data_IF_121979079678
#
_entry.id   IF_121979079678
#
_cell.length_a   1.000
_cell.length_b   1.000
_cell.length_c   1.000
_cell.angle_alpha   90.00
_cell.angle_beta   90.00
_cell.angle_gamma   90.00
#
_symmetry.space_group_name_H-M   'P 1'
#
loop_
_entity.id
_entity.type
_entity.pdbx_description
1 polymer ?
#
# COMPACT_ATOMS: atom_id res chain seq x y z
N UNK A 1 -1.46 -13.49 12.87
CA UNK A 1 -1.39 -12.45 14.39
C UNK A 1 -1.50 -10.83 14.53
N UNK A 2 -1.49 -10.59 15.33
CA UNK A 2 -0.89 -9.25 15.34
C UNK A 2 0.24 -8.82 16.53
N UNK A 3 0.93 -7.67 15.84
CA UNK A 3 2.37 -7.35 16.62
C UNK A 3 3.18 -8.28 16.80
N UNK A 4 3.25 -9.17 15.72
CA UNK A 4 4.28 -9.96 16.06
C UNK A 4 5.94 -9.31 16.24
N UNK A 5 6.38 -9.45 16.68
CA UNK A 5 7.64 -8.82 17.52
C UNK A 5 8.83 -8.59 16.12
N UNK A 6 8.94 -9.85 15.24
CA UNK A 6 9.68 -10.21 14.69
C UNK A 6 9.49 -9.03 12.90
N UNK A 7 8.40 -9.54 12.53
CA UNK A 7 7.23 -8.98 11.68
C UNK A 7 7.34 -7.04 11.99
N UNK A 8 6.81 -6.70 13.54
CA UNK A 8 6.94 -5.41 13.25
C UNK A 8 8.12 -4.63 13.16
N UNK A 9 9.36 -5.29 13.52
CA UNK A 9 11.05 -4.98 13.46
C UNK A 9 11.09 -4.21 12.57
N UNK A 10 10.93 -5.51 11.22
CA UNK A 10 11.43 -5.03 9.73
C UNK A 10 10.39 -4.26 9.19
N UNK A 11 9.02 -4.13 9.42
CA UNK A 11 8.01 -3.08 9.07
C UNK A 11 8.39 -1.81 9.38
N UNK A 12 8.69 -1.57 10.99
CA UNK A 12 9.04 -0.02 11.26
C UNK A 12 10.77 0.46 10.53
N UNK A 13 11.16 -0.52 10.79
CA UNK A 13 12.85 -0.45 9.56
C UNK A 13 12.58 0.13 8.28
N UNK A 14 11.52 -0.98 7.90
CA UNK A 14 11.25 -0.22 6.12
C UNK A 14 10.44 1.19 6.06
N UNK A 15 9.34 1.38 7.04
CA UNK A 15 9.02 2.29 6.55
C UNK A 15 9.53 3.67 7.86
N UNK A 16 10.18 3.39 8.19
CA UNK A 16 11.19 4.45 8.94
C UNK A 16 12.47 4.99 7.77
N UNK A 17 12.92 3.93 7.04
CA UNK A 17 13.84 4.47 5.93
C UNK A 17 13.31 4.61 4.97
N UNK A 18 12.17 4.28 4.87
CA UNK A 18 11.56 4.97 3.75
C UNK A 18 10.41 6.61 3.68
N UNK A 19 10.78 6.77 4.84
CA UNK A 19 10.33 8.25 5.40
C UNK A 19 11.53 9.39 5.05
N UNK A 20 12.93 8.36 5.53
CA UNK A 20 14.27 8.92 5.73
C UNK A 20 14.69 9.12 4.12
N UNK A 21 14.08 8.76 3.25
CA UNK A 21 14.81 8.07 1.88
C UNK A 21 16.16 7.51 2.18
N UNK A 22 16.24 6.27 3.18
CA UNK A 22 17.38 5.91 3.60
C UNK A 22 17.95 4.34 2.66
N UNK A 23 18.06 5.13 1.34
CA UNK A 23 18.65 3.86 0.48
C UNK A 23 19.63 2.67 0.76
N UNK A 24 20.48 2.92 1.42
CA UNK A 24 21.23 2.12 1.93
C UNK A 24 20.58 0.97 2.97
N UNK A 25 19.59 1.14 3.86
CA UNK A 25 18.90 0.15 4.85
C UNK A 25 17.91 -0.65 3.76
N UNK A 26 17.23 0.74 3.01
CA UNK A 26 16.02 -0.35 2.07
C UNK A 26 16.63 -1.35 1.39
N UNK A 27 17.86 -0.90 0.74
CA UNK A 27 18.73 -1.93 -0.10
C UNK A 27 19.00 -3.18 1.06
N UNK A 28 18.95 -3.39 2.08
CA UNK A 28 19.52 -4.88 2.75
C UNK A 28 18.02 -5.38 3.37
N UNK A 29 16.65 -4.31 3.38
CA UNK A 29 15.56 -5.43 3.87
C UNK A 29 14.55 -5.49 2.60
N UNK A 30 14.62 -5.13 1.45
CA UNK A 30 13.93 -4.95 0.17
C UNK A 30 14.63 -5.50 -1.12
N UNK A 31 13.59 -6.94 -0.99
CA UNK A 31 14.56 -7.98 -2.44
C UNK A 31 13.38 -8.30 -3.09
N UNK A 32 13.32 -7.63 -4.74
CA UNK A 32 14.38 -7.69 -5.22
C UNK A 32 14.41 -5.52 -5.27
N UNK A 33 15.33 -5.54 -5.04
CA UNK A 33 15.96 -4.03 -4.74
C UNK A 33 16.82 -3.59 -6.13
N UNK A 34 15.47 -2.95 -7.33
CA UNK A 34 15.67 -2.39 -8.82
C UNK A 34 15.46 -1.18 -8.85
N UNK A 35 15.56 -0.44 -9.77
CA UNK A 35 15.29 1.35 -10.09
C UNK A 35 13.94 1.40 -10.19
N UNK A 36 12.89 0.17 -10.23
CA UNK A 36 11.45 0.51 -10.21
C UNK A 36 10.87 0.92 -8.74
N UNK A 37 11.27 -0.50 -7.39
CA UNK A 37 11.33 -0.19 -6.40
C UNK A 37 11.97 0.90 -5.90
N UNK A 38 13.21 1.05 -6.08
CA UNK A 38 13.40 2.29 -5.51
C UNK A 38 12.50 3.60 -6.11
N UNK A 39 12.05 3.57 -7.09
CA UNK A 39 11.58 4.77 -7.53
C UNK A 39 10.46 4.67 -6.94
N UNK A 40 9.58 3.96 -6.80
CA UNK A 40 8.38 4.15 -5.86
C UNK A 40 8.23 3.96 -4.52
N UNK A 41 9.39 3.99 -4.15
CA UNK A 41 9.60 4.26 -2.35
C UNK A 41 9.66 5.70 -2.53
N UNK A 42 10.90 6.24 -3.48
CA UNK A 42 11.60 7.18 -3.15
C UNK A 42 11.64 8.65 -3.41
N UNK A 43 10.34 8.37 -4.63
CA UNK A 43 9.25 9.04 -4.97
C UNK A 43 7.98 10.17 -4.30
N UNK A 44 8.09 9.32 -3.48
CA UNK A 44 6.49 9.42 -2.09
C UNK A 44 7.63 11.09 -1.31
N UNK A 45 6.83 11.98 -1.58
CA UNK A 45 7.17 13.40 -1.13
C UNK A 45 6.15 13.75 -0.21
N UNK A 46 4.91 13.35 -0.14
CA UNK A 46 3.87 13.45 0.59
C UNK A 46 3.95 12.95 1.79
N UNK A 47 4.04 11.70 2.22
CA UNK A 47 4.22 11.36 3.50
C UNK A 47 5.57 11.77 3.97
N UNK A 48 5.35 12.07 4.98
CA UNK A 48 6.65 12.73 6.16
C UNK A 48 6.76 11.67 7.12
N UNK A 49 6.29 11.07 7.80
CA UNK A 49 6.39 9.93 8.47
C UNK A 49 5.44 9.07 8.55
N UNK A 50 5.69 7.89 9.24
CA UNK A 50 4.65 7.16 9.61
C UNK A 50 4.47 6.82 10.85
N UNK A 51 3.41 6.56 11.40
CA UNK A 51 3.30 6.86 13.04
C UNK A 51 2.71 5.61 13.42
N UNK A 52 2.02 5.51 14.61
CA UNK A 52 1.69 4.23 15.60
C UNK A 52 1.37 2.95 14.66
N UNK A 53 2.64 2.40 14.11
CA UNK A 53 3.06 1.18 13.24
C UNK A 53 2.61 0.12 14.19
N UNK A 54 1.40 -0.77 13.53
CA UNK A 54 0.95 -1.83 13.92
C UNK A 54 0.84 -3.28 12.96
N UNK A 55 1.23 -4.28 13.17
CA UNK A 55 0.81 -5.15 11.81
C UNK A 55 0.07 -6.49 12.46
N UNK A 56 -0.81 -6.63 11.31
CA UNK A 56 -1.85 -8.15 11.41
C UNK A 56 -0.94 -8.96 10.29
N UNK A 57 -0.31 -9.82 10.62
CA UNK A 57 0.16 -11.13 9.97
C UNK A 57 -0.73 -12.02 9.95
N UNK A 58 -0.72 -12.45 8.42
CA UNK A 58 -0.91 -14.19 8.26
C UNK A 58 0.18 -15.00 7.49
N UNK A 59 0.13 -16.29 7.34
CA UNK A 59 1.25 -16.80 6.91
C UNK A 59 1.22 -16.69 5.60
N UNK A 60 2.36 -16.85 4.66
CA UNK A 60 2.05 -16.80 2.96
C UNK A 60 1.94 -18.07 2.65
N UNK A 61 2.30 -18.32 1.34
CA UNK A 61 2.10 -19.74 0.82
C UNK A 61 3.35 -20.50 1.14
N UNK A 62 4.19 -19.65 1.29
CA UNK A 62 5.53 -20.29 1.06
C UNK A 62 5.89 -20.66 2.37
N UNK A 63 6.51 -21.22 2.97
CA UNK A 63 7.39 -21.56 4.75
C UNK A 63 8.46 -19.97 5.03
N UNK A 64 8.09 -19.52 6.07
CA UNK A 64 9.03 -18.28 6.34
C UNK A 64 8.73 -17.48 5.51
N UNK A 65 6.97 -17.31 4.86
CA UNK A 65 6.71 -16.01 4.14
C UNK A 65 5.58 -15.63 5.09
N UNK A 66 4.94 -14.38 4.94
CA UNK A 66 4.34 -14.13 5.80
C UNK A 66 3.20 -12.62 5.05
N UNK A 67 2.07 -13.15 4.68
CA UNK A 67 1.41 -11.49 4.33
C UNK A 67 0.63 -10.49 5.93
N UNK A 68 1.39 -9.28 5.02
CA UNK A 68 1.13 -8.41 6.65
C UNK A 68 0.32 -7.06 6.21
N UNK A 69 -0.86 -7.09 7.14
CA UNK A 69 -1.31 -5.75 6.26
C UNK A 69 -0.75 -4.83 7.70
N UNK A 70 -0.61 -3.51 7.46
CA UNK A 70 0.24 -2.95 8.13
C UNK A 70 -0.48 -1.50 8.56
N UNK A 71 -1.22 -1.04 9.54
CA UNK A 71 -1.53 0.26 10.02
C UNK A 71 -0.60 0.84 10.21
N UNK A 72 -1.17 2.15 9.75
CA UNK A 72 -0.09 2.88 10.18
C UNK A 72 -0.87 5.05 10.22
N UNK A 73 -0.57 5.77 10.96
CA UNK A 73 -0.86 7.10 10.43
C UNK A 73 -0.21 7.77 9.70
N UNK A 74 -0.19 8.17 8.92
CA UNK A 74 0.30 8.77 7.51
C UNK A 74 0.02 10.58 7.62
N UNK A 75 1.21 10.58 8.02
CA UNK A 75 1.81 12.38 8.49
C UNK A 75 1.97 13.27 7.17
N UNK A 76 0.79 13.74 6.43
CA UNK A 76 0.95 14.39 5.20
C UNK A 76 1.50 16.15 5.52
N UNK A 77 2.46 16.06 4.81
CA UNK A 77 3.30 17.23 4.15
C UNK A 77 2.03 18.20 4.27
N UNK A 78 2.22 19.57 5.51
CA UNK A 78 1.30 20.97 5.52
C UNK A 78 0.00 20.23 6.00
N UNK A 79 -0.09 19.29 6.49
CA UNK A 79 -1.58 18.64 7.57
C UNK A 79 -1.59 18.28 8.59
N UNK A 80 -1.73 18.70 9.62
CA UNK A 80 -1.53 18.26 10.98
C UNK A 80 -2.47 17.11 11.22
N UNK A 81 -3.52 17.01 10.58
CA UNK A 81 -4.47 15.67 10.95
C UNK A 81 -3.32 14.42 10.63
N UNK A 82 -3.26 13.46 11.52
CA UNK A 82 -2.76 12.47 11.03
C UNK A 82 -3.75 11.71 9.97
N UNK A 83 -3.33 10.87 9.20
CA UNK A 83 -4.19 9.86 7.85
C UNK A 83 -4.08 8.10 8.63
N UNK A 84 -5.45 7.47 9.82
CA UNK A 84 -5.18 6.53 9.21
C UNK A 84 -5.24 5.65 8.03
N UNK A 85 -4.17 4.65 7.75
CA UNK A 85 -3.85 4.12 6.67
C UNK A 85 -3.83 2.43 6.76
N UNK A 86 -3.70 2.01 5.87
CA UNK A 86 -3.52 0.55 6.33
C UNK A 86 -2.40 0.31 4.38
N UNK A 87 -1.77 -0.56 4.84
CA UNK A 87 -1.15 -1.14 3.73
C UNK A 87 -0.71 -2.12 4.00
N UNK A 88 -0.51 -3.25 2.49
CA UNK A 88 -0.04 -4.61 2.84
C UNK A 88 1.96 -4.80 1.83
N UNK A 89 2.23 -5.33 3.12
CA UNK A 89 3.79 -6.28 2.62
C UNK A 89 3.44 -7.75 2.61
N UNK A 90 4.05 -7.96 1.58
CA UNK A 90 4.35 -9.52 1.48
C UNK A 90 5.98 -9.61 1.99
N UNK A 91 6.48 -10.25 3.12
CA UNK A 91 7.87 -10.49 3.91
C UNK A 91 7.91 -12.35 3.55
N UNK A 92 9.17 -12.56 3.36
CA UNK A 92 9.98 -13.69 3.09
C UNK A 92 11.31 -13.72 4.12
N UNK A 93 12.03 -15.24 4.27
CA UNK A 93 13.07 -15.43 5.07
C UNK A 93 13.80 -15.12 3.91
N UNK A 94 15.13 -14.89 4.23
CA UNK A 94 16.83 -14.50 3.47
C UNK A 94 17.22 -15.99 3.46
N UNK A 95 18.19 -16.05 3.08
CA UNK A 95 19.41 -17.27 3.12
C UNK A 95 19.82 -16.86 4.64
N UNK A 96 20.14 -16.17 5.64
CA UNK A 96 20.85 -15.89 6.72
C UNK A 96 19.61 -16.03 7.48
N UNK A 97 18.34 -16.15 7.39
CA UNK A 97 17.24 -16.40 8.01
C UNK A 97 16.20 -15.00 8.95
N UNK A 98 16.56 -13.79 7.73
CA UNK A 98 16.23 -12.77 8.30
C UNK A 98 14.81 -12.32 7.63
N UNK A 99 14.07 -11.60 8.02
CA UNK A 99 13.36 -11.32 7.42
C UNK A 99 13.25 -10.06 6.25
N UNK A 100 12.61 -10.04 5.31
CA UNK A 100 12.71 -9.10 4.22
C UNK A 100 11.25 -8.70 3.55
N UNK A 101 11.24 -7.27 3.49
CA UNK A 101 10.34 -7.06 2.20
C UNK A 101 10.56 -7.31 0.83
N UNK A 102 9.38 -8.32 0.06
CA UNK A 102 9.93 -9.31 -0.60
C UNK A 102 8.46 -8.83 -1.66
N UNK A 103 8.69 -8.89 -2.88
CA UNK A 103 7.80 -8.65 -4.48
C UNK A 103 6.74 -9.82 -3.87
N UNK A 104 5.46 -8.90 -3.92
CA UNK A 104 4.13 -9.75 -4.07
C UNK A 104 3.33 -10.25 -5.04
N UNK A 105 3.71 -10.03 -6.09
CA UNK A 105 3.82 -10.48 -7.55
C UNK A 105 5.04 -11.88 -8.10
N UNK A 106 5.83 -12.08 -7.12
CA UNK A 106 7.15 -12.68 -7.04
C UNK A 106 6.60 -14.18 -8.01
N UNK A 107 5.04 -14.57 -7.37
CA UNK A 107 4.94 -15.68 -8.30
C UNK A 107 2.97 -15.83 -8.63
N UNK A 108 2.30 -16.46 -9.13
CA UNK A 108 0.87 -16.46 -9.29
C UNK A 108 0.43 -16.94 -8.49
N UNK A 109 1.05 -18.56 -7.78
CA UNK A 109 0.82 -18.47 -6.43
C UNK A 109 0.76 -17.45 -5.60
N UNK A 110 1.91 -16.63 -5.24
CA UNK A 110 1.98 -15.81 -4.11
C UNK A 110 0.84 -14.55 -4.26
N UNK A 111 0.41 -14.52 -5.35
CA UNK A 111 -0.66 -13.38 -5.90
C UNK A 111 -2.14 -14.07 -5.29
N UNK A 112 -2.44 -15.15 -5.98
CA UNK A 112 -3.50 -15.23 -5.64
C UNK A 112 -3.63 -15.80 -3.92
N UNK A 113 -2.73 -16.21 -3.20
CA UNK A 113 -3.24 -16.55 -2.50
C UNK A 113 -3.38 -15.39 -1.23
N UNK A 114 -2.56 -13.91 -1.52
CA UNK A 114 -2.74 -12.60 -1.78
C UNK A 114 -4.45 -12.63 -2.03
N UNK A 115 -4.92 -12.39 -2.48
CA UNK A 115 -6.02 -12.13 -3.25
C UNK A 115 -6.81 -12.96 -2.00
N UNK A 116 -7.04 -14.45 -1.80
CA UNK A 116 -7.75 -14.75 -1.20
C UNK A 116 -7.70 -14.80 0.08
N UNK A 117 -6.42 -14.44 1.13
CA UNK A 117 -6.49 -13.66 2.28
C UNK A 117 -6.83 -12.62 2.54
N UNK A 118 -6.72 -11.66 1.58
CA UNK A 118 -7.39 -10.36 1.66
C UNK A 118 -9.02 -10.02 1.91
N UNK A 119 -9.87 -11.40 0.56
CA UNK A 119 -10.71 -11.54 1.16
C UNK A 119 -11.45 -12.02 2.55
N UNK A 120 -10.50 -12.86 3.00
CA UNK A 120 -10.65 -13.43 4.67
C UNK A 120 -11.50 -12.13 5.56
N UNK A 121 -12.46 -12.79 6.13
CA UNK A 121 -13.60 -12.00 7.06
C UNK A 121 -12.94 -11.17 8.11
N UNK A 122 -11.63 -11.57 8.90
CA UNK A 122 -11.04 -10.74 9.82
C UNK A 122 -10.05 -9.66 9.07
N UNK A 123 -9.70 -9.42 7.61
CA UNK A 123 -8.99 -8.41 7.05
C UNK A 123 -10.17 -7.52 6.22
N UNK A 124 -10.72 -8.15 5.75
CA UNK A 124 -12.44 -7.25 6.14
C UNK A 124 -12.60 -6.11 6.42
N UNK A 125 -12.61 -6.86 8.24
CA UNK A 125 -13.09 -6.21 8.73
C UNK A 125 -11.91 -4.76 9.56
N UNK A 126 -10.82 -5.18 9.39
CA UNK A 126 -9.18 -4.08 9.68
C UNK A 126 -9.81 -3.14 8.05
N UNK A 127 -9.98 -3.63 7.30
CA UNK A 127 -10.35 -2.78 5.93
C UNK A 127 -11.32 -1.68 6.47
N UNK A 128 -12.17 -1.98 6.89
CA UNK A 128 -13.52 -1.13 7.70
C UNK A 128 -13.24 -0.53 8.46
N UNK A 129 -12.81 -1.13 9.59
CA UNK A 129 -12.31 0.02 10.27
C UNK A 129 -11.00 1.22 10.17
N UNK A 130 -10.30 0.77 9.55
CA UNK A 130 -9.13 1.85 8.93
C UNK A 130 -10.33 2.95 8.36
N UNK A 131 -11.17 2.14 7.33
CA UNK A 131 -11.64 3.41 6.40
C UNK A 131 -12.88 4.26 6.74
N UNK A 132 -13.50 3.82 8.21
CA UNK A 132 -13.67 4.34 9.17
C UNK A 132 -13.16 5.64 9.48
N UNK A 133 -12.12 5.34 10.06
CA UNK A 133 -11.05 5.97 10.97
C UNK A 133 -10.72 7.05 10.03
N UNK A 134 -10.92 6.88 8.84
CA UNK A 134 -10.16 7.71 7.81
C UNK A 134 -11.25 8.97 7.25
N UNK A 135 -12.25 8.59 7.24
CA UNK A 135 -13.62 9.10 7.36
C UNK A 135 -13.14 10.09 8.39
N UNK A 136 -13.56 9.36 9.69
CA UNK A 136 -13.77 10.57 10.87
C UNK A 136 -12.56 11.34 10.56
N UNK A 137 -11.44 11.10 10.20
CA UNK A 137 -10.09 12.28 10.05
C UNK A 137 -10.73 13.36 9.08
N UNK A 138 -10.88 13.11 8.45
CA UNK A 138 -11.24 13.77 6.94
C UNK A 138 -12.66 14.71 7.35
N UNK A 139 -13.57 13.84 7.95
CA UNK A 139 -14.34 15.09 8.63
C UNK A 139 -14.28 15.88 9.68
N UNK A 140 -13.14 15.85 10.42
CA UNK A 140 -12.65 16.31 11.49
C UNK A 140 -11.83 17.96 10.96
N UNK A 141 -11.06 17.21 9.73
CA UNK A 141 -9.99 18.27 9.49
C UNK A 141 -10.52 18.62 7.60
N UNK A 142 -11.18 19.73 7.38
CA UNK A 142 -11.13 20.13 6.00
C UNK A 142 -10.15 19.89 5.27
N UNK A 143 -8.68 20.63 5.53
CA UNK A 143 -7.73 20.78 4.56
C UNK A 143 -7.32 19.27 4.46
N UNK A 144 -7.48 18.01 5.24
CA UNK A 144 -6.86 16.77 4.55
C UNK A 144 -8.03 16.44 3.89
N UNK A 145 -9.40 16.65 4.17
CA UNK A 145 -10.53 16.17 3.09
C UNK A 145 -10.20 16.85 1.46
N UNK A 146 -10.23 18.24 1.75
CA UNK A 146 -9.52 18.59 0.20
C UNK A 146 -8.70 17.85 -0.25
N UNK A 147 -7.44 18.21 0.54
CA UNK A 147 -6.55 17.40 -0.12
C UNK A 147 -6.47 16.04 -0.44
N UNK A 148 -7.77 14.68 0.08
CA UNK A 148 -7.79 13.28 -0.21
C UNK A 148 -9.26 13.56 -1.52
N UNK A 149 -9.56 14.65 -1.19
CA UNK A 149 -10.59 15.35 -2.53
C UNK A 149 -9.62 15.40 -4.13
N UNK A 150 -8.70 15.93 -3.95
CA UNK A 150 -7.65 16.25 -4.64
C UNK A 150 -6.72 15.43 -5.28
N UNK A 151 -6.66 14.35 -4.41
CA UNK A 151 -6.00 13.14 -4.84
C UNK A 151 -7.01 12.13 -5.21
N UNK A 152 -8.34 12.32 -5.16
CA UNK A 152 -8.96 11.28 -5.83
C UNK A 152 -9.34 11.75 -7.46
N UNK A 153 -9.42 13.24 -7.42
CA UNK A 153 -9.88 14.02 -8.72
C UNK A 153 -8.74 13.14 -9.61
N UNK A 154 -7.64 13.82 -9.27
CA UNK A 154 -6.31 13.45 -9.94
C UNK A 154 -6.47 12.33 -10.94
N UNK A 155 -6.88 11.13 -10.00
CA UNK A 155 -6.63 9.49 -10.25
C UNK A 155 -8.00 9.21 -11.56
N UNK A 156 -8.91 10.17 -11.60
CA UNK A 156 -9.86 10.30 -11.95
C UNK A 156 -9.66 11.21 -13.60
N UNK A 157 -9.03 11.67 -13.83
CA UNK A 157 -8.58 12.93 -14.80
C UNK A 157 -8.01 11.99 -15.93
N UNK A 158 -6.81 11.14 -15.27
CA UNK A 158 -5.73 10.29 -15.88
C UNK A 158 -6.31 9.09 -16.49
N UNK A 159 -7.32 8.74 -16.30
CA UNK A 159 -8.36 7.74 -16.62
C UNK A 159 -9.28 8.15 -18.09
N UNK A 160 -9.17 9.44 -18.34
CA UNK A 160 -9.55 9.84 -19.81
C UNK A 160 -9.19 10.31 -20.68
N UNK A 161 -8.26 9.93 -21.15
CA UNK A 161 -7.27 10.28 -22.10
C UNK A 161 -7.12 8.87 -23.08
N UNK A 162 -8.63 8.90 -23.88
CA UNK A 162 -8.51 7.43 -24.58
C UNK A 162 -9.75 7.55 -25.30
N UNK A 163 -9.92 8.74 -26.46
CA UNK A 163 -11.55 8.62 -27.00
C UNK A 163 -11.49 7.06 -28.18
N UNK A 164 -12.15 6.54 -27.76
CA UNK A 164 -13.32 5.95 -28.66
C UNK A 164 -14.04 4.50 -27.90
N UNK A 165 -15.36 4.61 -28.51
CA UNK A 165 -16.39 3.63 -28.80
C UNK A 165 -15.96 2.56 -27.89
N UNK A 166 -16.82 2.24 -26.52
CA UNK A 166 -17.23 0.45 -26.21
C UNK A 166 -16.43 -0.46 -26.98
N UNK A 167 -16.01 -1.21 -25.74
CA UNK A 167 -16.08 -2.16 -25.49
C UNK A 167 -15.21 -2.62 -24.26
N UNK A 168 -16.03 -4.04 -23.56
CA UNK A 168 -16.01 -4.57 -22.72
C UNK A 168 -14.21 -4.47 -21.93
N UNK A 169 -13.97 -3.49 -20.41
CA UNK A 169 -12.84 -4.09 -19.89
C UNK A 169 -12.04 -5.25 -19.86
N UNK A 170 -10.64 -5.75 -20.93
CA UNK A 170 -10.46 -6.64 -20.86
C UNK A 170 -9.86 -6.53 -19.21
N UNK A 171 -10.03 -8.02 -19.03
CA UNK A 171 -9.63 -7.92 -16.91
C UNK A 171 -8.12 -8.71 -18.20
N UNK A 172 -6.74 -8.22 -17.35
CA UNK A 172 -5.39 -8.79 -17.16
C UNK A 172 -4.76 -7.89 -18.26
N UNK A 173 -4.70 -6.39 -18.21
CA UNK A 173 -3.99 -5.25 -18.23
C UNK A 173 -2.86 -5.15 -17.60
N UNK A 174 -1.44 -4.75 -17.44
CA UNK A 174 -0.71 -3.75 -17.02
C UNK A 174 -0.55 -2.51 -17.37
N UNK A 175 -0.49 -1.88 -15.62
CA UNK A 175 -1.23 -0.58 -15.88
C UNK A 175 -0.15 0.27 -15.00
N UNK A 176 0.53 1.29 -15.27
CA UNK A 176 1.21 1.76 -15.23
C UNK A 176 1.07 2.70 -13.99
N UNK A 177 1.02 3.26 -12.72
CA UNK A 177 0.00 4.48 -11.91
C UNK A 177 1.37 5.95 -12.31
N UNK A 178 0.75 6.69 -12.93
CA UNK A 178 1.43 7.54 -13.13
C UNK A 178 1.08 8.82 -12.33
N UNK A 179 0.23 8.79 -11.63
CA UNK A 179 -0.36 9.99 -10.26
C UNK A 179 0.85 10.12 -9.39
N UNK A 180 1.01 10.89 -8.55
CA UNK A 180 1.74 10.66 -7.17
C UNK A 180 0.91 9.80 -6.26
N UNK A 181 -0.16 9.18 -6.13
CA UNK A 181 -1.09 8.40 -5.32
C UNK A 181 -2.10 7.67 -5.88
N UNK A 182 -2.53 6.73 -5.86
CA UNK A 182 -3.31 5.70 -6.49
C UNK A 182 -4.47 5.22 -5.22
N UNK A 183 -5.49 5.88 -5.02
CA UNK A 183 -5.88 4.91 -4.02
C UNK A 183 -6.36 3.48 -5.31
N UNK A 184 -6.14 1.79 -4.36
CA UNK A 184 -6.55 0.89 -4.64
C UNK A 184 -7.89 0.82 -3.95
N UNK A 185 -9.03 0.38 -4.82
CA UNK A 185 -10.63 0.06 -4.22
C UNK A 185 -10.97 -0.93 -4.34
N UNK A 186 -11.76 -1.27 -3.52
CA UNK A 186 -12.11 -2.63 -3.59
C UNK A 186 -13.08 -3.56 -4.71
N UNK A 187 -13.88 -2.19 -5.25
CA UNK A 187 -14.69 -2.13 -6.07
C UNK A 187 -14.18 -1.11 -7.44
N UNK A 188 -14.41 -1.51 -8.58
CA UNK A 188 -13.99 -0.18 -10.11
C UNK A 188 -15.17 0.94 -9.47
N UNK A 189 -15.32 1.95 -8.84
CA UNK A 189 -16.26 2.90 -8.18
C UNK A 189 -15.38 3.56 -6.99
N UNK A 190 -15.73 5.04 -7.34
CA UNK A 190 -15.16 5.65 -6.53
C UNK A 190 -16.01 5.75 -5.05
N UNK A 191 -16.91 5.38 -4.89
CA UNK A 191 -17.62 4.83 -3.55
C UNK A 191 -17.55 3.58 -2.85
N UNK A 192 -16.27 2.51 -3.27
CA UNK A 192 -15.77 1.60 -2.84
C UNK A 192 -14.59 2.15 -1.85
N UNK A 193 -14.95 0.93 -0.72
CA UNK A 193 -13.93 1.30 0.42
C UNK A 193 -12.16 1.15 -0.13
N UNK A 194 -11.64 2.24 0.39
CA UNK A 194 -9.72 2.37 -0.05
C UNK A 194 -8.92 1.42 0.68
N UNK A 195 -8.67 0.49 -0.24
CA UNK A 195 -8.00 -0.71 0.17
C UNK A 195 -6.45 -0.42 0.51
N UNK A 196 -5.94 0.50 0.19
CA UNK A 196 -4.62 0.92 0.38
C UNK A 196 -4.39 2.11 -1.06
N UNK A 197 -2.92 2.97 -1.21
CA UNK A 197 -2.40 4.07 -1.74
C UNK A 197 -1.31 3.17 -2.34
N UNK A 198 -1.64 3.38 -3.66
CA UNK A 198 -0.04 2.73 -4.91
C UNK A 198 0.29 4.20 -5.03
N UNK A 199 1.90 4.53 -4.91
CA UNK A 199 2.86 5.46 -5.52
C UNK A 199 2.97 5.69 -6.75
N UNK A 200 3.45 6.29 -7.40
CA UNK A 200 3.89 6.70 -8.95
C UNK A 200 4.89 5.81 -9.32
N UNK A 201 4.33 5.23 -10.38
CA UNK A 201 5.98 4.36 -10.97
C UNK A 201 5.51 2.87 -10.66
N UNK A 202 4.10 2.50 -9.67
CA UNK A 202 3.69 1.05 -9.87
C UNK A 202 3.18 0.89 -11.05
N UNK A 203 3.18 -1.08 -11.26
CA UNK A 203 2.48 -1.40 -12.09
C UNK A 203 1.57 -1.93 -11.71
N UNK A 204 -0.26 -1.54 -11.68
CA UNK A 204 -0.97 -2.75 -11.39
C UNK A 204 -1.64 -3.21 -12.50
N UNK A 205 -2.27 -4.61 -12.36
CA UNK A 205 -2.83 -5.57 -12.87
C UNK A 205 -4.27 -5.12 -12.88
N UNK A 206 -4.73 -4.66 -13.82
CA UNK A 206 -6.37 -4.77 -13.59
C UNK A 206 -7.39 -5.45 -14.16
#
# INVERSE_FOLDING_TARGET
>A
TRDDAAILTVVREYYTAAAAKDVATLETIVSPWNEDVQNSILQNDVIESYENISTYSKKGPVDGSYVVYVYFDGKITNIDTLVPSLSMLYLTTDETGSLIVSDRESSPEVKEYIEQVSGDADVQALVADVDQKCQEAQDADPALKEFMASVNDQTAEDGEAGDDAGDTAAVGGEMTVNTEMLNIRQEPSTDSAIMGIVASGTTVTV
#
